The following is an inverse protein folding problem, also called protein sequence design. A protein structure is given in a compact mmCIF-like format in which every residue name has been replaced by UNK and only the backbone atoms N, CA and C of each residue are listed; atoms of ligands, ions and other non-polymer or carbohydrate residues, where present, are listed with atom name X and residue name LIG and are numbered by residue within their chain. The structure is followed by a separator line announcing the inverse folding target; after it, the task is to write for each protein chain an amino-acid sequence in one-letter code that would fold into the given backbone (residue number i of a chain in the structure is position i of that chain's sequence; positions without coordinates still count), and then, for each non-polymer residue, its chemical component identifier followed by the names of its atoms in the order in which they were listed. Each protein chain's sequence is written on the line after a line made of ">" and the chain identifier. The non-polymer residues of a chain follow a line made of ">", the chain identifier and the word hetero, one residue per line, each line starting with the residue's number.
data_IF_910075487489
#
_entry.id   IF_910075487489
#
_cell.length_a   1.000
_cell.length_b   1.000
_cell.length_c   1.000
_cell.angle_alpha   90.00
_cell.angle_beta   90.00
_cell.angle_gamma   90.00
#
_symmetry.space_group_name_H-M   'P 1'
#
loop_
_entity.id
_entity.type
_entity.pdbx_description
1 polymer ?
#
# COMPACT_ATOMS: atom_id res chain seq x y z
N UNK A 1 15.15 -8.32 2.16
CA UNK A 1 15.60 -7.89 3.96
C UNK A 1 14.97 -6.24 3.36
N UNK A 2 14.94 -5.73 4.45
CA UNK A 2 14.06 -4.43 4.52
C UNK A 2 14.98 -3.25 3.61
N UNK A 3 16.22 -3.31 3.24
CA UNK A 3 16.35 -2.07 2.47
C UNK A 3 15.71 -2.72 0.83
N UNK A 4 15.54 -3.90 0.75
CA UNK A 4 15.04 -4.12 -0.66
C UNK A 4 13.97 -3.53 -0.53
N UNK A 5 13.18 -4.11 0.08
CA UNK A 5 11.64 -3.56 0.55
C UNK A 5 11.66 -2.01 0.07
N UNK A 6 12.23 -1.52 1.08
CA UNK A 6 12.52 0.24 1.04
C UNK A 6 12.43 0.83 -0.35
N UNK A 7 13.55 0.05 -1.55
CA UNK A 7 13.89 0.69 -2.81
C UNK A 7 12.66 -0.26 -3.63
N UNK A 8 12.19 -1.20 -3.40
CA UNK A 8 10.90 -1.46 -4.64
C UNK A 8 9.74 -0.86 -4.24
N UNK A 9 9.99 -0.38 -2.88
CA UNK A 9 8.34 0.03 -2.47
C UNK A 9 8.37 1.40 -2.32
N UNK A 10 9.04 2.50 -1.84
CA UNK A 10 9.18 4.09 -1.73
C UNK A 10 10.54 4.65 -2.58
N UNK A 11 11.51 4.00 -3.05
CA UNK A 11 11.63 4.79 -4.19
C UNK A 11 11.32 4.50 -5.80
N UNK A 12 10.56 3.64 -5.67
CA UNK A 12 9.99 3.82 -7.22
C UNK A 12 8.67 4.44 -6.76
N UNK A 13 8.49 4.42 -5.88
CA UNK A 13 7.09 5.96 -5.72
C UNK A 13 7.41 6.93 -5.84
N UNK A 14 9.27 7.55 -5.55
CA UNK A 14 9.57 9.14 -5.29
C UNK A 14 10.09 9.34 -6.80
N UNK A 15 10.77 8.47 -6.90
CA UNK A 15 11.63 8.32 -8.56
C UNK A 15 10.53 8.68 -9.94
N UNK A 16 9.36 7.50 -9.23
CA UNK A 16 8.45 7.55 -10.96
C UNK A 16 7.06 8.25 -10.51
N UNK A 17 6.94 9.04 -9.85
CA UNK A 17 5.84 9.52 -9.76
C UNK A 17 4.88 10.14 -10.58
N UNK A 18 3.99 10.05 -10.86
CA UNK A 18 2.78 10.18 -11.45
C UNK A 18 2.68 9.59 -12.39
N UNK A 19 3.55 8.00 -12.58
CA UNK A 19 3.72 7.19 -13.81
C UNK A 19 3.49 5.93 -13.06
N UNK A 20 3.17 5.06 -14.08
CA UNK A 20 2.46 3.86 -13.98
C UNK A 20 3.87 2.80 -13.50
N UNK A 21 5.16 3.00 -13.97
CA UNK A 21 6.39 2.57 -12.79
C UNK A 21 6.44 2.93 -11.41
N UNK A 22 6.07 3.79 -11.01
CA UNK A 22 5.73 3.73 -9.77
C UNK A 22 5.34 2.45 -8.51
N UNK A 23 4.34 2.30 -9.35
CA UNK A 23 3.71 1.00 -8.88
C UNK A 23 4.16 -0.51 -9.62
N UNK A 24 5.19 -0.74 -10.60
CA UNK A 24 5.72 -1.33 -11.13
C UNK A 24 6.47 -2.87 -10.39
N UNK A 25 6.90 -2.18 -9.09
CA UNK A 25 7.31 -2.80 -8.34
C UNK A 25 6.91 -3.37 -7.34
N UNK A 26 5.66 -3.01 -7.10
CA UNK A 26 4.54 -3.62 -5.92
C UNK A 26 4.38 -4.92 -5.23
N UNK A 27 4.30 -5.84 -6.66
CA UNK A 27 3.89 -7.30 -6.20
C UNK A 27 5.68 -8.02 -5.44
N UNK A 28 6.70 -7.16 -6.12
CA UNK A 28 7.44 -7.96 -5.49
C UNK A 28 7.92 -7.94 -4.27
N UNK A 29 7.37 -6.20 -3.82
CA UNK A 29 8.19 -5.59 -2.42
C UNK A 29 7.09 -6.64 -1.98
N UNK A 30 5.69 -6.82 -2.07
CA UNK A 30 4.78 -7.32 -1.20
C UNK A 30 4.90 -8.84 -0.91
N UNK A 31 5.87 -9.27 -1.78
CA UNK A 31 6.39 -10.96 -1.83
C UNK A 31 7.51 -11.03 -0.53
N UNK A 32 8.41 -9.90 -0.59
CA UNK A 32 9.45 -9.73 0.21
C UNK A 32 8.90 -9.48 1.59
N UNK A 33 8.13 -8.60 1.75
CA UNK A 33 7.48 -7.97 3.12
C UNK A 33 6.86 -9.37 3.07
N UNK A 34 6.22 -10.20 2.85
CA UNK A 34 5.87 -11.39 3.13
C UNK A 34 6.45 -12.43 3.67
N UNK A 35 7.46 -12.72 3.20
CA UNK A 35 8.51 -13.33 3.28
C UNK A 35 9.31 -13.14 4.46
N UNK A 36 9.70 -11.70 4.47
CA UNK A 36 10.46 -11.08 6.17
C UNK A 36 9.33 -11.48 7.06
N UNK A 37 7.86 -11.56 7.03
CA UNK A 37 7.20 -11.51 8.27
C UNK A 37 6.97 -13.08 8.86
N UNK A 38 7.33 -13.92 7.50
CA UNK A 38 7.42 -15.44 7.55
C UNK A 38 8.61 -15.82 8.53
N UNK A 39 9.64 -15.16 8.52
CA UNK A 39 10.92 -15.19 9.08
C UNK A 39 10.80 -14.83 10.37
N UNK A 40 10.04 -13.77 10.61
CA UNK A 40 9.59 -13.18 11.88
C UNK A 40 10.89 -11.93 11.82
N UNK A 41 11.35 -11.29 10.94
CA UNK A 41 12.04 -9.98 10.76
C UNK A 41 12.02 -8.90 11.50
N UNK A 42 10.25 -8.88 10.95
CA UNK A 42 9.32 -7.45 11.93
C UNK A 42 9.37 -7.24 13.22
N UNK A 43 9.48 -8.55 13.82
CA UNK A 43 9.40 -9.00 15.51
C UNK A 43 11.04 -8.48 15.81
N UNK A 44 12.27 -8.11 15.31
CA UNK A 44 13.11 -7.74 15.91
C UNK A 44 13.69 -6.06 15.32
N UNK A 45 12.75 -5.71 14.89
CA UNK A 45 12.90 -4.26 14.49
C UNK A 45 11.76 -3.40 15.37
N UNK A 46 12.49 -2.41 15.92
CA UNK A 46 11.61 -1.24 15.97
C UNK A 46 10.43 -0.91 15.26
N UNK A 47 9.47 -0.50 15.71
CA UNK A 47 7.90 -0.10 15.14
C UNK A 47 8.62 0.73 14.21
N UNK A 48 9.14 2.33 14.11
CA UNK A 48 9.59 2.92 13.02
C UNK A 48 9.70 2.08 12.01
N UNK A 49 10.78 1.12 11.91
CA UNK A 49 11.35 0.19 11.04
C UNK A 49 10.12 -0.79 10.30
N UNK A 50 10.34 -1.50 11.22
CA UNK A 50 8.65 -2.75 11.06
C UNK A 50 8.06 -1.63 10.02
N UNK A 51 7.54 -0.53 10.05
CA UNK A 51 6.11 -0.46 9.60
C UNK A 51 6.46 0.06 8.01
N UNK A 52 7.96 -0.13 7.55
CA UNK A 52 8.45 -0.22 6.18
C UNK A 52 8.06 -1.83 5.36
N UNK A 53 8.26 -2.17 6.29
CA UNK A 53 7.82 -3.94 5.60
C UNK A 53 6.42 -4.05 5.58
N UNK A 54 5.48 -3.23 6.31
CA UNK A 54 4.17 -3.18 6.52
C UNK A 54 3.58 -2.61 5.13
N UNK A 55 4.44 -1.36 4.61
CA UNK A 55 3.89 -0.56 3.95
C UNK A 55 3.39 -1.24 2.62
N UNK A 56 4.13 -2.55 1.75
CA UNK A 56 3.42 -3.00 1.37
C UNK A 56 2.22 -3.32 0.95
N UNK A 57 2.00 -3.56 2.28
CA UNK A 57 0.40 -4.31 2.33
C UNK A 57 -0.37 -3.37 2.76
N UNK A 58 -0.38 -1.82 2.81
CA UNK A 58 -1.05 -1.04 2.68
C UNK A 58 -1.27 -0.77 0.69
N UNK A 59 0.02 -0.73 0.01
CA UNK A 59 -0.76 -0.51 -0.80
C UNK A 59 -0.71 -1.05 -1.98
N UNK A 60 -1.31 -2.33 -1.49
CA UNK A 60 -1.59 -3.04 -2.02
C UNK A 60 -3.24 -3.03 -2.51
N UNK A 61 -3.77 -3.18 -3.46
CA UNK A 61 -5.37 -3.12 -4.17
C UNK A 61 -6.06 -4.64 -3.76
N UNK A 62 -5.38 -5.28 -2.85
CA UNK A 62 -5.92 -6.52 -2.45
C UNK A 62 -7.02 -6.72 -1.22
N UNK A 63 -8.19 -6.84 -1.03
CA UNK A 63 -8.59 -6.89 0.10
C UNK A 63 -8.25 -7.83 1.21
N UNK A 64 -7.80 -8.86 0.27
CA UNK A 64 -7.44 -9.59 1.78
C UNK A 64 -6.27 -9.84 2.33
N UNK A 65 -5.57 -8.93 1.50
CA UNK A 65 -4.22 -8.06 2.03
C UNK A 65 -4.51 -7.40 2.57
N UNK A 66 -5.41 -6.64 3.09
CA UNK A 66 -5.24 -5.38 3.43
C UNK A 66 -6.26 -6.13 4.91
N UNK A 67 -7.11 -7.06 5.22
CA UNK A 67 -7.11 -7.12 6.16
C UNK A 67 -6.38 -8.28 7.26
N UNK A 68 -5.06 -8.40 6.45
CA UNK A 68 -3.79 -8.51 7.17
C UNK A 68 -3.45 -7.11 7.70
N UNK A 69 -2.83 -6.16 6.75
CA UNK A 69 -2.81 -4.70 6.68
C UNK A 69 -3.05 -4.27 7.96
N UNK A 70 -4.59 -4.22 8.37
CA UNK A 70 -5.16 -4.10 9.36
C UNK A 70 -4.55 -4.34 11.01
N UNK A 71 -3.97 -5.91 10.81
CA UNK A 71 -4.07 -6.35 12.25
C UNK A 71 -2.28 -6.31 12.15
N UNK A 72 -1.74 -6.04 11.28
CA UNK A 72 -0.26 -5.80 11.07
C UNK A 72 0.53 -3.98 11.78
N UNK A 73 -0.94 -3.22 10.98
CA UNK A 73 -0.33 -1.77 11.68
C UNK A 73 -1.22 -1.74 13.51
N UNK A 74 -1.85 -2.39 13.57
CA UNK A 74 -2.84 -2.33 14.72
C UNK A 74 -1.48 -1.85 15.72
N UNK A 75 -1.81 -1.01 16.53
CA UNK A 75 -1.25 -0.27 17.93
C UNK A 75 0.49 0.91 17.58
N UNK A 76 0.37 0.78 16.23
CA UNK A 76 1.77 1.49 15.70
C UNK A 76 0.75 2.88 14.68
N UNK A 77 1.28 3.81 14.99
CA UNK A 77 1.27 5.30 14.60
C UNK A 77 0.76 5.82 13.37
N UNK A 78 0.94 4.93 12.30
CA UNK A 78 0.21 4.53 11.31
C UNK A 78 -1.02 3.90 10.64
N UNK A 79 -1.22 3.40 11.97
CA UNK A 79 -2.85 2.28 11.57
C UNK A 79 -4.09 3.77 11.15
N UNK A 80 -4.13 4.24 11.24
CA UNK A 80 -4.97 5.27 10.56
C UNK A 80 -5.08 5.75 9.68
N UNK A 81 -3.32 5.61 9.14
CA UNK A 81 -3.42 5.24 7.29
C UNK A 81 -3.84 4.31 6.71
N UNK A 82 -3.73 3.31 7.52
CA UNK A 82 -4.12 1.97 7.01
C UNK A 82 -5.70 1.92 6.81
N UNK A 83 -6.38 2.35 7.74
CA UNK A 83 -7.57 2.10 7.88
C UNK A 83 -8.47 2.82 6.53
N UNK A 84 -7.76 4.12 6.29
CA UNK A 84 -8.60 5.00 5.29
C UNK A 84 -8.07 4.66 3.99
N UNK A 85 -6.83 3.63 4.07
CA UNK A 85 -6.71 3.02 2.71
C UNK A 85 -7.62 1.59 2.19
N UNK A 86 -7.92 0.89 3.35
CA UNK A 86 -8.83 -0.47 3.71
C UNK A 86 -9.83 0.27 3.19
N UNK A 87 -10.82 1.21 4.03
CA UNK A 87 -12.04 1.48 3.51
C UNK A 87 -11.96 1.38 1.90
N UNK A 88 -11.30 2.34 1.04
CA UNK A 88 -11.42 2.96 -0.18
C UNK A 88 -10.78 1.17 -0.73
N UNK A 89 -10.13 0.23 -0.82
CA UNK A 89 -10.04 -1.08 -1.19
C UNK A 89 -11.25 -1.98 -1.01
N UNK A 90 -12.29 -2.02 0.12
CA UNK A 90 -13.13 -2.56 0.36
C UNK A 90 -14.36 -1.86 -0.34
N UNK A 91 -14.59 -1.09 -0.63
CA UNK A 91 -15.04 0.36 -1.45
C UNK A 91 -15.27 -0.41 -2.69
N UNK A 92 -13.96 -0.28 -3.39
CA UNK A 92 -13.91 -0.49 -4.83
C UNK A 92 -13.02 -1.24 -5.10
N UNK A 93 -12.37 -2.24 -4.66
CA UNK A 93 -11.06 -2.89 -4.50
C UNK A 93 -10.10 -2.66 -5.68
N UNK A 94 -9.63 -1.41 -5.54
CA UNK A 94 -8.64 -0.89 -6.33
C UNK A 94 -8.57 0.61 -5.43
N UNK A 95 -7.40 1.25 -6.21
CA UNK A 95 -7.10 3.09 -5.57
C UNK A 95 -7.65 3.56 -6.79
N UNK A 96 -8.83 4.34 -7.28
CA UNK A 96 -9.32 5.07 -8.34
C UNK A 96 -8.30 5.82 -8.33
N UNK A 97 -7.83 6.65 -7.79
CA UNK A 97 -6.62 7.72 -7.85
C UNK A 97 -5.63 6.91 -8.86
N UNK A 98 -5.35 6.12 -8.66
CA UNK A 98 -4.32 5.41 -9.77
C UNK A 98 -4.65 5.22 -11.19
N UNK A 99 -6.44 5.51 -11.38
CA UNK A 99 -6.70 4.41 -12.74
C UNK A 99 -6.56 5.63 -13.97
N UNK A 100 -5.98 6.51 -13.57
CA UNK A 100 -5.54 7.89 -14.87
C UNK A 100 -4.66 7.09 -15.66
N UNK A 101 -3.41 6.87 -14.12
CA UNK A 101 -2.06 6.83 -14.49
C UNK A 101 -1.51 4.91 -15.32
N UNK A 102 -2.88 4.31 -14.56
CA UNK A 102 -2.59 3.39 -14.87
C UNK A 102 -3.76 2.63 -16.18
N UNK A 103 -4.07 3.65 -16.63
CA UNK A 103 -5.15 3.34 -18.17
C UNK A 103 -6.69 2.75 -17.84
N UNK A 104 -6.93 2.69 -16.44
CA UNK A 104 -7.97 2.04 -15.82
C UNK A 104 -9.31 2.96 -16.40
N UNK A 105 -10.18 2.69 -16.49
CA UNK A 105 -11.32 3.37 -16.82
C UNK A 105 -11.80 3.68 -15.46
N UNK A 106 -12.32 4.89 -14.72
CA UNK A 106 -13.13 4.70 -13.92
C UNK A 106 -14.58 4.73 -13.77
N UNK A 107 -15.52 4.13 -13.11
CA UNK A 107 -16.65 4.32 -13.09
C UNK A 107 -17.22 5.56 -12.51
N UNK A 108 -18.28 5.88 -12.57
CA UNK A 108 -19.12 7.08 -12.14
C UNK A 108 -18.83 7.32 -10.95
N UNK A 109 -19.36 6.17 -9.79
CA UNK A 109 -19.21 6.01 -8.56
C UNK A 109 -17.19 6.59 -8.10
N UNK A 110 -16.77 6.17 -9.14
CA UNK A 110 -14.98 6.23 -8.62
C UNK A 110 -14.97 7.85 -8.36
N UNK A 111 -15.37 8.54 -10.28
CA UNK A 111 -15.34 10.01 -10.62
C UNK A 111 -15.90 10.76 -9.70
N UNK A 112 -17.00 10.25 -9.03
CA UNK A 112 -18.06 10.96 -7.46
C UNK A 112 -16.79 10.86 -6.75
N UNK A 113 -16.37 9.77 -5.92
CA UNK A 113 -15.13 9.53 -4.91
C UNK A 113 -13.94 10.45 -5.48
N UNK A 114 -13.12 10.58 -6.20
CA UNK A 114 -12.08 11.00 -6.47
C UNK A 114 -12.13 12.91 -6.44
N UNK A 115 -13.56 13.69 -6.03
CA UNK A 115 -13.77 14.84 -5.88
C UNK A 115 -13.78 15.11 -4.38
N UNK A 116 -14.06 13.70 -3.59
CA UNK A 116 -14.26 13.89 -2.24
C UNK A 116 -12.41 13.94 -1.23
N UNK A 117 -12.19 14.50 -0.21
CA UNK A 117 -11.43 14.34 0.77
C UNK A 117 -10.85 12.72 0.81
N UNK A 118 -9.28 13.07 1.31
CA UNK A 118 -9.16 11.32 1.28
C UNK A 118 -9.17 10.47 0.33
N UNK A 119 -9.12 11.06 -0.93
CA UNK A 119 -9.37 9.94 -2.06
C UNK A 119 -8.12 9.63 -2.57
N UNK A 120 -6.80 10.68 -2.41
CA UNK A 120 -6.13 9.91 -2.88
C UNK A 120 -4.82 9.93 -2.00
N UNK A 121 -3.65 9.68 -2.05
CA UNK A 121 -2.13 9.30 -1.18
C UNK A 121 -0.92 9.30 -1.76
#
# INVERSE_FOLDING_TARGET
>A
SLAEIIVLDQFSRNIYRNTAQAFSQDPQALSLAQRAIELGFDKKLPSSQAAFIYMPFMHSESKVIHQQAEQLFKGMSNYEFELKHKVIIDRFGRYPHRNAILGRESTPEELQFLTEPNSSF
#
